data_IF_453537098950
#
_entry.id   IF_453537098950
#
_cell.length_a   1.000
_cell.length_b   1.000
_cell.length_c   1.000
_cell.angle_alpha   90.00
_cell.angle_beta   90.00
_cell.angle_gamma   90.00
#
_symmetry.space_group_name_H-M   'P 1'
#
loop_
_entity.id
_entity.type
_entity.pdbx_description
1 polymer ?
#
# COMPACT_ATOMS: atom_id res chain seq x y z
N UNK A 1 -42.22 -4.33 23.69
CA UNK A 1 -41.38 -4.28 24.29
C UNK A 1 -40.26 -3.86 23.42
N UNK A 2 -39.13 -2.74 23.12
CA UNK A 2 -38.48 -2.71 22.12
C UNK A 2 -37.10 -3.72 22.84
N UNK A 3 -36.91 -4.28 21.42
CA UNK A 3 -35.15 -4.97 20.81
C UNK A 3 -34.43 -4.15 21.95
N UNK A 4 -33.20 -5.54 22.67
CA UNK A 4 -32.07 -4.16 22.82
C UNK A 4 -31.49 -3.76 21.74
N UNK A 5 -31.07 -2.49 22.05
CA UNK A 5 -29.91 -1.88 20.92
C UNK A 5 -28.67 -2.59 20.52
N UNK A 6 -28.98 -2.96 19.47
CA UNK A 6 -27.57 -3.84 18.80
C UNK A 6 -26.90 -2.59 18.29
N UNK A 7 -25.66 -2.28 19.11
CA UNK A 7 -24.81 -1.27 19.00
C UNK A 7 -23.77 -1.86 18.18
N UNK A 8 -23.07 -1.20 16.88
CA UNK A 8 -21.67 -1.37 15.70
C UNK A 8 -20.84 -1.35 16.91
N UNK A 9 -20.51 -0.66 17.74
CA UNK A 9 -18.97 -0.91 18.58
C UNK A 9 -19.66 -0.75 20.49
N UNK A 10 -19.57 -1.27 20.93
CA UNK A 10 -20.41 -1.86 22.27
C UNK A 10 -19.80 -0.39 23.53
N UNK A 11 -18.06 -0.50 23.08
CA UNK A 11 -17.67 0.63 23.89
C UNK A 11 -18.08 2.05 24.06
N UNK A 12 -19.12 2.41 22.94
CA UNK A 12 -19.08 3.93 23.02
C UNK A 12 -21.02 3.89 22.67
N UNK A 13 -20.97 3.35 22.17
CA UNK A 13 -22.34 3.11 21.69
C UNK A 13 -23.09 3.34 20.17
N UNK A 14 -22.07 3.24 19.32
CA UNK A 14 -21.82 4.07 18.26
C UNK A 14 -21.68 5.75 18.14
N UNK A 15 -21.82 6.33 19.04
CA UNK A 15 -21.60 7.55 19.61
C UNK A 15 -20.20 8.20 18.86
N UNK A 16 -19.12 7.31 18.98
CA UNK A 16 -17.91 7.33 18.48
C UNK A 16 -17.06 8.53 19.94
N UNK A 17 -17.29 8.28 21.28
CA UNK A 17 -16.95 9.14 22.30
C UNK A 17 -16.92 8.45 23.34
N UNK A 18 -16.26 8.65 24.48
CA UNK A 18 -16.54 7.80 25.54
C UNK A 18 -16.19 9.11 26.93
N UNK A 19 -16.46 9.01 27.92
CA UNK A 19 -16.12 10.06 28.91
C UNK A 19 -14.99 9.67 29.35
N UNK A 20 -13.89 10.32 30.34
CA UNK A 20 -12.50 10.56 29.77
C UNK A 20 -12.63 10.41 31.78
N UNK A 21 -12.40 9.69 32.46
CA UNK A 21 -12.98 9.30 33.90
C UNK A 21 -11.07 9.59 34.66
N UNK A 22 -10.48 9.90 34.00
CA UNK A 22 -8.97 10.10 34.71
C UNK A 22 -8.89 11.58 34.92
N UNK A 23 -9.81 12.62 34.79
CA UNK A 23 -9.26 14.13 35.31
C UNK A 23 -10.89 14.66 35.32
N UNK A 24 -10.40 15.36 36.95
CA UNK A 24 -11.49 16.13 37.88
C UNK A 24 -12.11 16.69 36.75
N UNK A 25 -12.49 17.20 35.57
CA UNK A 25 -13.43 17.59 34.61
C UNK A 25 -14.00 16.66 33.65
N UNK A 26 -15.47 16.52 33.68
CA UNK A 26 -15.75 15.29 32.58
C UNK A 26 -15.45 15.81 31.41
N UNK A 27 -14.31 15.35 31.09
CA UNK A 27 -14.04 15.64 29.61
C UNK A 27 -14.17 14.05 28.84
N UNK A 28 -14.62 14.46 27.43
CA UNK A 28 -14.77 13.06 26.64
C UNK A 28 -14.00 12.66 25.40
N UNK A 29 -13.09 11.76 25.42
CA UNK A 29 -12.29 10.93 24.54
C UNK A 29 -13.04 10.05 23.45
N UNK A 30 -12.36 10.48 22.26
CA UNK A 30 -12.76 9.80 20.71
C UNK A 30 -12.60 8.65 21.61
N UNK A 31 -13.47 7.68 21.04
CA UNK A 31 -13.49 6.15 21.79
C UNK A 31 -12.44 5.42 20.64
N UNK A 32 -11.24 4.55 21.11
CA UNK A 32 -10.18 3.95 20.79
C UNK A 32 -11.11 2.80 19.60
N UNK A 33 -12.04 2.01 20.09
CA UNK A 33 -12.48 0.72 19.13
C UNK A 33 -12.79 1.28 18.48
N UNK A 34 -13.62 1.78 17.71
CA UNK A 34 -14.40 2.45 16.56
C UNK A 34 -13.69 3.64 16.25
N UNK A 35 -13.58 4.48 16.94
CA UNK A 35 -12.87 5.88 15.91
C UNK A 35 -11.78 5.35 15.34
N UNK A 36 -10.40 4.77 15.88
CA UNK A 36 -9.26 4.61 15.58
C UNK A 36 -9.49 3.99 13.82
N UNK A 37 -10.20 2.57 13.83
CA UNK A 37 -10.54 2.08 12.87
C UNK A 37 -11.32 2.57 11.37
N UNK A 38 -12.53 3.47 12.06
CA UNK A 38 -13.01 4.36 11.14
C UNK A 38 -11.70 5.38 10.54
N UNK A 39 -11.26 5.94 11.32
CA UNK A 39 -10.06 6.53 10.56
C UNK A 39 -9.79 6.27 9.73
N UNK A 40 -8.78 5.12 10.18
CA UNK A 40 -7.63 4.83 9.65
C UNK A 40 -8.32 3.90 7.80
N UNK A 41 -9.56 3.22 7.76
CA UNK A 41 -10.38 2.81 6.79
C UNK A 41 -10.89 4.03 5.78
N UNK A 42 -11.04 5.13 6.53
CA UNK A 42 -11.37 6.24 5.67
C UNK A 42 -10.41 6.41 4.92
N UNK A 43 -8.69 6.63 5.39
CA UNK A 43 -7.46 6.98 5.19
C UNK A 43 -7.22 5.96 4.20
N UNK A 44 -6.94 4.83 3.91
CA UNK A 44 -7.18 3.88 3.37
C UNK A 44 -8.01 3.99 2.03
N UNK A 45 -8.67 4.26 2.29
CA UNK A 45 -10.26 4.45 1.24
C UNK A 45 -9.62 5.77 0.27
N UNK A 46 -9.38 6.79 1.05
CA UNK A 46 -9.21 8.21 0.76
C UNK A 46 -7.77 7.75 0.36
N UNK A 47 -6.71 7.30 0.29
CA UNK A 47 -5.38 7.28 -0.12
C UNK A 47 -5.75 6.85 -1.92
N UNK A 48 -6.51 6.39 -2.42
CA UNK A 48 -6.29 6.17 -3.81
C UNK A 48 -5.35 5.03 -4.74
N UNK A 49 -5.61 4.24 -3.79
CA UNK A 49 -4.86 3.33 -4.02
C UNK A 49 -5.56 2.33 -5.20
N UNK A 50 -5.33 2.16 -6.70
CA UNK A 50 -5.78 1.11 -7.40
C UNK A 50 -5.82 -0.24 -7.35
N UNK A 51 -7.56 -0.48 -7.21
CA UNK A 51 -7.76 -2.27 -6.65
C UNK A 51 -6.55 -3.23 -6.99
N UNK A 52 -5.86 -3.16 -8.27
CA UNK A 52 -4.88 -4.22 -8.83
C UNK A 52 -4.11 -4.28 -7.63
N UNK A 53 -3.83 -3.56 -6.93
CA UNK A 53 -2.41 -3.56 -5.74
C UNK A 53 -2.72 -3.24 -4.09
N UNK A 54 -4.38 -3.84 -3.82
CA UNK A 54 -5.27 -3.91 -2.85
C UNK A 54 -4.07 -5.39 -1.89
N UNK A 55 -3.77 -6.59 -2.85
CA UNK A 55 -3.36 -7.41 -2.16
C UNK A 55 -1.88 -7.19 -1.93
N UNK A 56 -1.28 -6.43 -2.34
CA UNK A 56 0.29 -5.58 -2.06
C UNK A 56 0.58 -5.39 -0.70
N UNK A 57 1.82 -5.84 -0.34
CA UNK A 57 2.50 -5.43 0.98
C UNK A 57 3.83 -6.37 1.18
N UNK A 58 4.18 -5.21 2.56
CA UNK A 58 5.80 -6.01 2.57
C UNK A 58 5.51 -7.97 2.94
N UNK A 59 4.71 -7.89 3.62
CA UNK A 59 4.29 -9.42 3.81
C UNK A 59 4.33 -10.44 3.02
N UNK A 60 4.11 -10.01 1.53
CA UNK A 60 3.88 -10.42 0.35
C UNK A 60 4.83 -10.19 -0.51
N UNK A 61 5.57 -9.84 -0.43
CA UNK A 61 6.65 -9.15 -1.27
C UNK A 61 7.93 -10.13 -1.19
N UNK A 62 8.00 -11.30 -2.26
CA UNK A 62 8.89 -12.28 -1.93
C UNK A 62 10.40 -11.67 -3.36
N UNK A 63 11.57 -10.76 -2.92
CA UNK A 63 12.62 -10.75 -3.41
C UNK A 63 13.49 -12.03 -4.09
N UNK A 64 13.91 -11.90 -5.17
CA UNK A 64 14.86 -12.54 -5.65
C UNK A 64 16.46 -12.48 -4.66
N UNK A 65 16.82 -13.50 -4.45
CA UNK A 65 17.83 -13.24 -3.67
C UNK A 65 19.29 -12.54 -3.71
N UNK A 66 19.22 -12.97 -5.52
CA UNK A 66 20.26 -12.60 -6.78
C UNK A 66 19.89 -11.18 -7.03
N UNK A 67 19.46 -10.38 -6.49
CA UNK A 67 18.68 -9.38 -7.37
C UNK A 67 18.81 -8.06 -6.09
N UNK A 68 18.72 -6.96 -6.47
CA UNK A 68 18.79 -5.79 -5.35
C UNK A 68 17.50 -5.12 -4.67
N UNK A 69 16.60 -6.32 -4.74
CA UNK A 69 15.20 -6.36 -4.31
C UNK A 69 15.27 -6.57 -2.57
N UNK A 70 16.21 -7.75 -2.23
CA UNK A 70 15.93 -7.42 -0.84
C UNK A 70 16.74 -6.35 -0.09
N UNK A 71 17.69 -5.50 -0.52
CA UNK A 71 17.63 -4.28 -0.19
C UNK A 71 16.74 -2.63 -0.18
N UNK A 72 16.34 -3.00 -1.34
CA UNK A 72 14.99 -2.17 -1.67
C UNK A 72 13.80 -2.31 -0.37
N UNK A 73 13.60 -3.71 0.07
CA UNK A 73 12.80 -4.76 0.40
C UNK A 73 12.91 -4.02 2.41
N UNK A 74 14.50 -3.67 2.25
CA UNK A 74 15.10 -3.77 3.47
C UNK A 74 15.04 -2.05 3.92
N UNK A 75 15.46 -1.14 2.95
CA UNK A 75 15.20 0.09 2.74
C UNK A 75 13.80 0.78 2.72
N UNK A 76 12.84 -0.29 2.71
CA UNK A 76 11.21 -0.29 3.03
C UNK A 76 11.15 0.05 3.89
N UNK A 77 11.38 -0.97 4.92
CA UNK A 77 11.14 -1.37 6.50
C UNK A 77 11.38 -0.30 7.20
N UNK A 78 12.87 -0.17 6.88
CA UNK A 78 13.88 0.79 7.92
C UNK A 78 12.86 2.61 7.26
N UNK A 79 12.37 2.63 6.08
CA UNK A 79 11.83 4.28 5.97
C UNK A 79 9.88 4.05 6.63
N UNK A 80 9.62 2.58 7.05
CA UNK A 80 8.18 3.14 7.66
C UNK A 80 8.72 2.79 8.74
N UNK A 81 9.56 1.85 9.89
CA UNK A 81 9.82 2.71 10.94
C UNK A 81 10.00 3.65 11.47
N UNK A 82 10.91 4.20 10.81
CA UNK A 82 11.59 5.86 10.85
C UNK A 82 10.49 6.53 10.97
N UNK A 83 9.74 6.61 9.77
CA UNK A 83 8.50 7.54 9.98
C UNK A 83 7.67 7.73 11.75
N UNK A 84 7.65 9.39 11.34
CA UNK A 84 7.40 10.98 10.44
C UNK A 84 8.80 11.18 10.57
N UNK A 85 10.29 10.78 11.13
CA UNK A 85 11.28 11.42 11.53
C UNK A 85 12.53 11.29 10.38
N UNK A 86 12.20 10.51 9.00
CA UNK A 86 12.45 10.61 7.69
C UNK A 86 12.86 11.70 7.53
N UNK A 87 14.27 12.18 6.83
CA UNK A 87 14.49 13.49 6.35
C UNK A 87 14.04 13.34 4.77
N UNK A 88 13.87 12.32 4.33
CA UNK A 88 14.00 12.17 2.59
C UNK A 88 13.25 10.75 2.58
N UNK A 89 12.31 11.18 1.20
CA UNK A 89 11.56 10.32 1.01
C UNK A 89 12.49 9.26 0.44
N UNK A 90 11.83 8.34 -0.39
CA UNK A 90 12.42 6.85 -1.96
C UNK A 90 12.02 6.99 -2.99
N UNK A 91 13.22 7.38 -4.26
CA UNK A 91 12.72 7.05 -5.36
C UNK A 91 13.32 5.53 -5.55
N UNK A 92 12.43 4.87 -6.05
CA UNK A 92 12.86 3.41 -6.80
C UNK A 92 12.85 3.70 -8.03
N UNK A 93 13.76 3.37 -8.79
CA UNK A 93 14.21 3.20 -9.93
C UNK A 93 14.92 2.25 -10.42
N UNK A 94 14.60 1.66 -11.65
CA UNK A 94 14.69 0.07 -12.27
C UNK A 94 13.56 -0.26 -13.34
N UNK A 95 14.09 -1.63 -13.84
CA UNK A 95 12.99 -1.82 -15.08
C UNK A 95 11.56 -2.11 -14.50
N UNK A 96 10.69 -2.17 -15.62
CA UNK A 96 9.62 -2.70 -15.47
C UNK A 96 9.28 -4.06 -14.95
N UNK A 97 8.61 -4.45 -14.04
CA UNK A 97 8.13 -5.68 -13.47
C UNK A 97 8.96 -6.11 -12.34
N UNK A 98 10.23 -5.40 -11.68
CA UNK A 98 11.26 -5.74 -11.13
C UNK A 98 10.23 -5.28 -9.41
N UNK A 99 8.94 -4.84 -8.88
CA UNK A 99 8.41 -4.88 -8.04
C UNK A 99 8.57 -3.23 -7.24
N UNK A 100 8.86 -2.22 -7.93
CA UNK A 100 8.60 -0.82 -7.51
C UNK A 100 7.53 -0.13 -7.04
N UNK A 101 6.52 -0.27 -7.79
CA UNK A 101 5.10 -0.16 -7.23
C UNK A 101 4.96 -0.91 -6.26
N UNK A 102 4.61 -1.96 -6.24
CA UNK A 102 4.94 -2.98 -4.97
C UNK A 102 4.61 -2.49 -3.74
N UNK A 103 6.47 -1.69 -3.41
CA UNK A 103 6.97 -1.63 -2.35
C UNK A 103 6.37 0.15 -1.66
N UNK A 104 6.39 0.51 -2.83
CA UNK A 104 5.42 2.14 -2.68
C UNK A 104 4.24 2.25 -2.34
N UNK A 105 3.50 0.95 -2.68
CA UNK A 105 1.99 0.52 -2.28
C UNK A 105 2.12 0.02 -1.16
N UNK A 106 3.29 -0.84 -0.48
CA UNK A 106 2.93 -1.54 0.63
C UNK A 106 3.46 -0.22 1.93
N UNK A 107 4.12 0.64 1.78
CA UNK A 107 4.60 1.67 2.37
C UNK A 107 3.41 2.20 2.83
N UNK A 108 2.90 2.89 1.64
CA UNK A 108 1.85 3.47 1.85
C UNK A 108 0.61 3.20 2.50
N UNK A 109 0.46 1.73 2.39
CA UNK A 109 -0.82 0.37 3.10
C UNK A 109 -0.24 0.91 4.37
N UNK A 110 1.26 0.52 5.10
CA UNK A 110 1.61 0.18 6.47
C UNK A 110 1.39 1.17 7.12
N UNK A 111 1.83 2.88 6.49
CA UNK A 111 1.80 4.02 7.25
C UNK A 111 0.38 4.41 7.23
N UNK A 112 -0.79 4.02 6.54
CA UNK A 112 -1.64 4.37 6.73
C UNK A 112 -2.38 3.94 7.75
N UNK A 113 -2.38 1.99 7.77
CA UNK A 113 -2.55 1.02 8.89
C UNK A 113 -2.19 1.22 9.87
N UNK A 114 -0.46 1.42 10.61
CA UNK A 114 0.15 1.12 11.89
C UNK A 114 0.11 2.65 11.99
N UNK A 115 0.16 3.90 11.15
CA UNK A 115 0.44 5.21 12.22
C UNK A 115 -0.60 6.28 11.55
N UNK A 116 -2.01 5.93 11.36
CA UNK A 116 -2.94 6.44 10.43
C UNK A 116 -2.46 7.86 9.92
N UNK A 117 -1.37 7.61 9.37
CA UNK A 117 -0.46 8.77 7.96
C UNK A 117 -1.69 8.84 6.85
N UNK A 118 -2.01 10.41 6.87
CA UNK A 118 -2.64 10.78 5.38
C UNK A 118 -2.23 10.34 4.30
N UNK A 119 -2.41 9.37 3.52
CA UNK A 119 -1.37 9.18 2.46
C UNK A 119 -2.26 9.53 1.21
N UNK A 120 -1.22 9.31 -0.01
CA UNK A 120 -2.12 9.56 -1.36
C UNK A 120 -1.29 8.53 -2.33
N UNK A 121 -2.14 8.31 -3.47
CA UNK A 121 -1.47 7.00 -4.34
C UNK A 121 -1.53 8.18 -6.07
N UNK A 122 -0.66 8.40 -7.10
CA UNK A 122 -1.21 8.63 -8.07
C UNK A 122 -0.14 7.87 -8.96
N UNK A 123 -0.68 7.56 -10.54
CA UNK A 123 0.09 7.28 -11.29
C UNK A 123 0.19 8.23 -12.36
N UNK A 124 1.04 8.53 -12.70
CA UNK A 124 1.29 9.86 -13.76
C UNK A 124 0.82 10.02 -14.67
N UNK A 125 0.37 8.89 -15.44
CA UNK A 125 -0.59 8.76 -16.66
C UNK A 125 -1.96 9.33 -15.55
N UNK A 126 -2.41 8.39 -14.77
CA UNK A 126 -3.88 9.21 -14.80
C UNK A 126 -3.80 10.18 -14.14
N UNK A 127 -2.81 10.76 -13.22
CA UNK A 127 -3.02 11.92 -12.88
C UNK A 127 -3.01 12.78 -14.01
N UNK A 128 -2.45 13.18 -15.24
CA UNK A 128 -2.08 13.75 -16.70
C UNK A 128 -3.47 13.86 -16.93
N UNK A 129 -4.22 12.58 -16.91
CA UNK A 129 -5.32 12.25 -17.89
C UNK A 129 -6.64 13.54 -17.14
N UNK A 130 -6.56 13.05 -15.67
CA UNK A 130 -7.55 13.38 -14.76
C UNK A 130 -7.59 15.50 -14.66
N UNK A 131 -6.15 15.40 -14.91
CA UNK A 131 -5.28 17.34 -14.88
C UNK A 131 -6.27 17.64 -16.23
N UNK A 132 -6.30 17.31 -17.06
CA UNK A 132 -6.84 17.62 -18.82
C UNK A 132 -8.62 17.52 -18.51
N UNK A 133 -8.83 16.62 -17.99
CA UNK A 133 -10.19 16.64 -17.67
C UNK A 133 -11.11 17.58 -17.14
N UNK A 134 -9.99 17.70 -15.98
CA UNK A 134 -10.35 18.85 -15.26
C UNK A 134 -10.43 20.58 -15.69
N UNK A 135 -10.62 20.99 -16.76
CA UNK A 135 -10.83 21.90 -17.82
C UNK A 135 -11.60 21.86 -18.62
N UNK A 136 -11.74 20.46 -18.68
CA UNK A 136 -13.66 20.99 -19.96
C UNK A 136 -14.86 21.57 -19.17
N UNK A 137 -15.45 22.07 -20.30
CA UNK A 137 -16.91 22.87 -19.42
C UNK A 137 -17.76 22.02 -18.76
N UNK A 138 -17.37 20.41 -18.59
CA UNK A 138 -18.78 19.68 -18.34
C UNK A 138 -17.94 18.99 -17.10
N UNK A 139 -16.89 19.72 -16.62
CA UNK A 139 -16.10 18.77 -15.63
C UNK A 139 -16.66 18.78 -14.06
N UNK A 140 -16.31 17.59 -13.71
CA UNK A 140 -17.02 17.02 -12.32
C UNK A 140 -15.78 17.51 -11.34
N UNK A 141 -14.74 17.88 -12.04
CA UNK A 141 -13.88 18.05 -10.58
C UNK A 141 -12.58 19.15 -11.71
N UNK A 142 -12.04 20.61 -10.51
CA UNK A 142 -11.44 21.50 -10.78
C UNK A 142 -9.81 20.90 -10.50
N UNK A 143 -8.70 21.83 -11.80
CA UNK A 143 -7.38 21.27 -11.14
C UNK A 143 -7.33 21.38 -9.64
N UNK A 144 -7.66 22.17 -9.05
CA UNK A 144 -7.44 22.23 -7.09
C UNK A 144 -7.97 21.47 -6.51
N UNK A 145 -9.03 20.91 -7.12
CA UNK A 145 -9.37 19.69 -6.06
C UNK A 145 -8.69 18.67 -6.79
N UNK A 146 -8.32 18.49 -7.39
CA UNK A 146 -6.90 17.19 -7.97
C UNK A 146 -6.35 17.79 -7.39
N UNK A 147 -4.93 18.70 -7.44
CA UNK A 147 -4.02 19.12 -6.57
C UNK A 147 -3.99 19.21 -5.18
N UNK A 148 -5.07 20.01 -4.37
CA UNK A 148 -5.22 19.80 -3.12
C UNK A 148 -4.85 18.99 -2.49
N UNK A 149 -5.20 17.78 -2.58
CA UNK A 149 -5.27 16.48 -2.03
C UNK A 149 -3.59 16.33 -2.05
N UNK A 150 -3.23 16.39 -3.00
CA UNK A 150 -1.88 15.86 -3.47
C UNK A 150 -0.87 16.67 -2.49
N UNK A 151 -1.10 17.60 -2.51
CA UNK A 151 -0.27 18.95 -1.92
C UNK A 151 -0.37 18.35 -0.15
N UNK A 152 -1.58 18.53 -0.21
CA UNK A 152 -1.69 18.55 1.60
C UNK A 152 -1.19 17.32 2.04
N UNK A 153 -1.62 15.65 1.37
CA UNK A 153 -1.45 14.29 2.01
C UNK A 153 0.30 14.14 2.73
N UNK A 154 0.35 14.13 3.95
CA UNK A 154 1.77 13.65 4.56
C UNK A 154 2.52 12.50 4.11
N UNK A 155 2.02 11.93 3.45
CA UNK A 155 2.82 11.18 1.75
C UNK A 155 2.26 11.35 0.76
N UNK A 156 2.88 11.16 -0.29
CA UNK A 156 2.13 11.20 -1.36
C UNK A 156 3.38 9.56 -2.25
N UNK A 157 2.02 8.92 -2.40
CA UNK A 157 3.15 8.12 -3.83
C UNK A 157 3.39 8.05 -5.04
N UNK A 158 4.37 8.83 -5.76
CA UNK A 158 3.73 8.87 -7.34
C UNK A 158 4.72 7.94 -8.14
N UNK A 159 3.31 7.07 -8.39
CA UNK A 159 3.99 5.94 -9.64
C UNK A 159 4.23 6.38 -10.70
N UNK A 160 5.15 5.92 -11.23
CA UNK A 160 6.03 5.69 -13.02
C UNK A 160 6.16 7.12 -13.28
N UNK A 161 7.07 7.60 -12.72
CA UNK A 161 7.70 9.57 -12.67
C UNK A 161 7.94 9.01 -14.20
N UNK A 162 7.79 9.90 -15.13
CA UNK A 162 8.38 10.17 -16.52
C UNK A 162 8.34 9.34 -17.24
N UNK A 163 7.07 8.29 -17.26
CA UNK A 163 6.50 7.29 -17.98
C UNK A 163 5.26 8.51 -19.19
N UNK A 164 4.94 9.20 -18.62
CA UNK A 164 4.18 10.12 -19.13
C UNK A 164 4.42 11.33 -20.21
N UNK A 165 3.98 11.92 -21.34
CA UNK A 165 4.18 12.79 -21.90
C UNK A 165 3.86 14.27 -21.58
N UNK A 166 3.78 14.55 -20.52
CA UNK A 166 2.90 16.17 -20.26
C UNK A 166 3.39 16.90 -21.62
N UNK A 167 1.93 17.71 -21.94
CA UNK A 167 2.45 19.03 -22.12
C UNK A 167 3.34 19.81 -21.43
N UNK A 168 3.65 20.99 -22.31
CA UNK A 168 4.16 22.25 -21.05
C UNK A 168 3.44 22.75 -20.34
N UNK A 169 2.42 22.74 -20.49
CA UNK A 169 1.27 23.23 -18.85
C UNK A 169 1.14 22.23 -17.89
N UNK A 170 0.78 20.83 -18.09
CA UNK A 170 0.95 20.15 -17.03
C UNK A 170 2.12 19.79 -16.98
N UNK A 171 3.52 20.12 -17.59
CA UNK A 171 4.40 19.78 -16.66
C UNK A 171 5.14 20.90 -15.77
N UNK A 172 4.07 22.34 -15.95
CA UNK A 172 4.08 23.41 -14.75
C UNK A 172 3.18 22.88 -13.77
N UNK A 173 2.52 22.13 -13.75
CA UNK A 173 1.46 21.89 -13.13
C UNK A 173 2.02 20.88 -11.70
N UNK A 174 2.58 19.78 -12.45
CA UNK A 174 3.42 19.41 -11.96
C UNK A 174 4.59 19.36 -11.43
N UNK A 175 5.24 20.62 -11.53
CA UNK A 175 6.89 21.28 -10.60
C UNK A 175 5.93 22.31 -10.35
N UNK A 176 4.55 22.73 -10.24
CA UNK A 176 3.68 23.75 -8.87
C UNK A 176 3.92 22.50 -7.67
N UNK A 177 3.35 20.98 -8.06
CA UNK A 177 2.79 20.46 -6.80
C UNK A 177 4.21 19.38 -5.89
N UNK A 178 5.34 19.50 -6.95
CA UNK A 178 6.43 19.01 -6.34
C UNK A 178 6.98 20.40 -5.81
N UNK A 179 6.97 21.22 -6.48
CA UNK A 179 7.33 22.18 -5.67
C UNK A 179 6.90 22.88 -4.14
N UNK A 180 5.81 22.35 -4.29
CA UNK A 180 4.79 22.75 -2.76
C UNK A 180 5.10 21.80 -1.54
N UNK A 181 5.49 20.56 -2.81
CA UNK A 181 5.64 19.11 -0.86
C UNK A 181 7.44 19.25 -0.81
N UNK A 182 8.10 19.80 -1.85
CA UNK A 182 9.40 20.41 -1.40
C UNK A 182 9.58 21.32 -0.56
N UNK A 183 9.18 22.41 -0.73
CA UNK A 183 9.15 23.74 0.14
C UNK A 183 8.63 23.21 1.72
N UNK A 184 7.35 22.64 1.64
CA UNK A 184 6.54 22.30 2.73
C UNK A 184 7.61 20.75 3.27
N UNK A 185 8.33 20.05 3.19
CA UNK A 185 8.97 19.03 3.63
C UNK A 185 8.14 17.86 3.67
N UNK A 186 6.94 17.93 2.62
CA UNK A 186 6.11 16.55 2.42
C UNK A 186 6.73 15.38 1.94
N UNK A 187 6.57 14.64 2.78
CA UNK A 187 7.52 13.38 2.48
C UNK A 187 7.00 12.27 0.41
N UNK A 188 7.29 12.25 0.00
CA UNK A 188 7.30 11.38 -1.25
C UNK A 188 8.00 10.65 -1.65
N UNK A 189 7.31 9.38 -2.13
CA UNK A 189 8.18 7.92 -2.48
C UNK A 189 7.75 7.87 -4.12
N UNK A 190 8.69 8.08 -4.77
CA UNK A 190 8.71 7.82 -6.30
C UNK A 190 9.12 6.84 -6.64
N UNK A 191 8.28 6.22 -8.09
CA UNK A 191 8.94 5.01 -8.86
C UNK A 191 9.60 5.58 -10.10
N UNK A 192 10.50 4.97 -11.10
CA UNK A 192 10.34 5.53 -12.16
C UNK A 192 11.15 4.28 -13.08
N UNK A 193 11.03 4.29 -13.99
CA UNK A 193 11.56 2.89 -15.31
C UNK A 193 12.61 3.63 -15.85
N UNK A 194 12.87 5.16 -15.54
CA UNK A 194 14.26 5.94 -16.64
C UNK A 194 15.79 5.70 -15.63
N UNK A 195 16.55 5.28 -16.13
CA UNK A 195 17.98 6.19 -15.85
C UNK A 195 18.02 7.30 -14.85
N UNK A 196 18.49 7.47 -13.74
CA UNK A 196 18.40 8.56 -13.07
C UNK A 196 19.50 9.33 -13.52
N UNK A 197 19.96 10.44 -14.37
CA UNK A 197 21.42 11.15 -14.87
C UNK A 197 20.91 12.38 -14.65
N UNK A 198 21.48 13.60 -14.63
CA UNK A 198 21.16 14.75 -14.48
C UNK A 198 22.42 15.38 -15.60
N UNK A 199 23.22 14.46 -16.29
CA UNK A 199 23.67 15.03 -17.99
C UNK A 199 22.89 14.34 -18.83
N UNK A 200 22.43 15.26 -19.69
CA UNK A 200 21.41 14.68 -20.87
C UNK A 200 22.63 14.17 -21.82
N UNK A 201 22.29 13.43 -22.55
CA UNK A 201 22.91 12.53 -23.61
C UNK A 201 23.76 13.39 -24.72
N UNK A 202 24.50 13.00 -24.84
CA UNK A 202 25.46 13.81 -26.26
C UNK A 202 24.58 14.16 -27.45
N UNK A 203 24.47 15.10 -28.29
CA UNK A 203 24.40 14.54 -29.62
C UNK A 203 24.72 13.34 -30.47
N UNK A 204 24.10 12.29 -30.95
CA UNK A 204 24.42 11.06 -31.62
C UNK A 204 24.46 9.98 -30.84
N UNK A 205 24.34 10.34 -29.73
CA UNK A 205 24.37 9.03 -28.28
C UNK A 205 23.50 8.40 -28.11
N UNK A 206 23.71 7.06 -28.50
CA UNK A 206 22.84 5.93 -28.78
C UNK A 206 22.43 5.04 -27.59
N UNK A 207 21.27 4.99 -27.00
CA UNK A 207 21.45 4.91 -25.65
C UNK A 207 19.61 5.02 -24.68
N UNK A 208 19.52 4.91 -23.52
CA UNK A 208 17.56 5.17 -22.77
C UNK A 208 17.94 6.25 -22.74
N UNK A 209 16.60 6.77 -22.90
CA UNK A 209 16.40 8.02 -22.18
C UNK A 209 16.68 8.41 -21.03
N UNK A 210 16.82 9.69 -20.59
CA UNK A 210 16.72 9.67 -19.01
C UNK A 210 16.09 10.22 -18.25
N UNK A 211 15.86 10.14 -16.90
CA UNK A 211 14.53 10.93 -16.36
C UNK A 211 14.54 12.47 -16.66
N UNK A 212 15.46 12.93 -16.51
CA UNK A 212 16.08 14.19 -17.06
C UNK A 212 15.58 14.83 -18.03
N UNK A 213 15.48 13.98 -18.91
CA UNK A 213 15.24 14.15 -20.35
C UNK A 213 13.82 14.31 -20.22
N UNK A 214 13.27 13.49 -19.31
CA UNK A 214 11.55 13.64 -19.08
C UNK A 214 10.77 14.42 -18.34
N UNK A 215 11.51 14.62 -17.62
CA UNK A 215 10.98 15.93 -16.67
C UNK A 215 11.53 17.32 -16.38
N UNK A 216 13.08 17.25 -17.07
CA UNK A 216 14.32 18.10 -16.94
C UNK A 216 15.26 18.23 -15.73
N UNK A 217 16.36 18.84 -15.71
CA UNK A 217 17.57 18.44 -14.38
C UNK A 217 17.01 19.31 -13.61
N UNK A 218 16.03 20.59 -14.03
CA UNK A 218 15.96 21.35 -12.32
C UNK A 218 14.83 20.69 -11.61
N UNK A 219 13.97 19.45 -12.33
CA UNK A 219 13.03 19.47 -11.54
C UNK A 219 13.62 17.96 -10.79
N UNK A 220 14.13 17.25 -11.57
CA UNK A 220 15.61 16.12 -11.37
C UNK A 220 16.57 16.48 -10.00
N UNK A 221 17.07 17.41 -9.87
CA UNK A 221 17.81 17.89 -8.85
C UNK A 221 17.22 17.77 -7.53
N UNK A 222 15.73 18.15 -7.78
CA UNK A 222 15.24 18.91 -6.66
C UNK A 222 14.04 17.42 -6.10
N UNK A 223 14.24 16.44 -6.94
CA UNK A 223 13.64 15.10 -6.49
C UNK A 223 14.92 14.41 -6.15
N UNK A 224 16.04 14.82 -6.45
CA UNK A 224 17.00 13.70 -5.69
C UNK A 224 17.77 14.74 -4.42
N UNK A 225 17.22 15.68 -4.14
CA UNK A 225 17.01 16.26 -2.43
C UNK A 225 16.22 15.61 -1.64
N UNK A 226 14.73 15.37 -2.75
CA UNK A 226 13.30 14.86 -1.89
C UNK A 226 13.97 13.73 -1.41
N UNK A 227 14.35 12.68 -2.21
CA UNK A 227 14.52 11.33 -2.02
C UNK A 227 15.91 10.72 -2.25
N UNK A 228 15.96 9.55 -1.67
CA UNK A 228 16.84 9.18 -1.41
C UNK A 228 16.56 7.69 -2.90
N UNK A 229 18.16 7.43 -3.59
CA UNK A 229 18.06 6.47 -4.74
C UNK A 229 17.53 4.86 -4.17
N UNK A 230 16.86 4.65 -4.58
CA UNK A 230 16.86 2.75 -4.71
C UNK A 230 16.75 2.20 -5.17
N UNK A 231 17.80 1.81 -5.86
CA UNK A 231 17.79 1.33 -7.02
C UNK A 231 17.05 -0.60 -6.98
N UNK A 232 16.77 -0.83 -7.85
CA UNK A 232 15.46 -2.47 -7.97
C UNK A 232 15.52 -3.13 -9.39
N UNK A 233 16.85 -4.01 -9.33
CA UNK A 233 17.05 -4.91 -10.25
C UNK A 233 16.29 -6.30 -9.72
N UNK A 234 16.65 -7.23 -11.07
CA UNK A 234 16.01 -8.60 -10.88
C UNK A 234 14.67 -8.94 -12.31
N UNK A 235 14.43 -9.98 -11.81
CA UNK A 235 13.38 -10.76 -13.11
C UNK A 235 12.38 -10.22 -13.27
N UNK A 236 11.45 -9.79 -14.42
CA UNK A 236 10.47 -9.26 -14.59
C UNK A 236 9.54 -10.62 -13.66
N UNK A 237 8.55 -10.48 -13.16
CA UNK A 237 7.68 -11.04 -12.02
C UNK A 237 6.31 -10.98 -12.88
N UNK A 238 5.94 -10.36 -13.75
CA UNK A 238 5.16 -10.29 -14.40
C UNK A 238 5.05 -11.24 -16.03
N UNK A 239 6.15 -11.62 -16.63
CA UNK A 239 6.38 -12.41 -16.97
C UNK A 239 6.28 -14.39 -16.36
N UNK A 240 7.07 -13.85 -15.38
CA UNK A 240 7.13 -15.60 -14.58
C UNK A 240 5.48 -16.01 -14.57
N UNK A 241 4.70 -14.84 -13.86
CA UNK A 241 3.22 -15.36 -13.63
C UNK A 241 2.26 -16.25 -15.26
N UNK A 242 3.25 -15.93 -16.30
CA UNK A 242 2.51 -16.60 -17.32
C UNK A 242 3.18 -17.91 -18.01
N UNK A 243 4.37 -18.48 -17.13
CA UNK A 243 4.38 -20.11 -17.37
C UNK A 243 3.43 -20.82 -16.55
N UNK A 244 2.82 -21.61 -17.46
CA UNK A 244 2.16 -22.61 -16.95
C UNK A 244 2.59 -23.66 -16.19
N UNK A 245 3.01 -24.12 -14.62
CA UNK A 245 3.68 -24.60 -13.81
C UNK A 245 4.60 -24.32 -12.77
N UNK A 246 5.29 -23.03 -13.17
CA UNK A 246 5.55 -22.31 -11.45
C UNK A 246 4.51 -21.37 -10.94
N UNK A 247 3.53 -21.30 -11.07
CA UNK A 247 2.40 -20.99 -10.21
C UNK A 247 2.28 -21.50 -9.30
N UNK A 248 2.23 -22.98 -9.64
CA UNK A 248 1.59 -23.94 -8.39
C UNK A 248 3.16 -24.28 -7.35
N UNK A 249 4.47 -23.48 -7.91
CA UNK A 249 5.73 -24.10 -6.99
C UNK A 249 5.53 -22.77 -5.93
N UNK A 250 5.18 -21.54 -6.44
CA UNK A 250 5.13 -20.45 -6.05
C UNK A 250 3.95 -20.23 -5.16
N UNK A 251 2.88 -20.70 -5.96
CA UNK A 251 1.34 -21.04 -4.81
C UNK A 251 1.46 -21.55 -3.76
N UNK A 252 2.75 -22.26 -3.42
CA UNK A 252 2.61 -23.41 -2.21
C UNK A 252 3.43 -22.74 -1.30
N UNK A 253 4.86 -22.09 -1.99
CA UNK A 253 5.96 -21.63 -1.16
C UNK A 253 4.67 -19.69 -0.50
N UNK A 254 3.82 -19.54 -1.05
CA UNK A 254 3.00 -17.75 -1.01
C UNK A 254 1.99 -18.70 0.29
N UNK A 255 1.48 -19.78 0.20
CA UNK A 255 0.87 -20.53 0.62
C UNK A 255 1.33 -20.42 2.13
N UNK A 256 2.56 -21.55 2.69
CA UNK A 256 3.35 -21.65 3.41
C UNK A 256 3.99 -20.37 4.34
N UNK A 257 3.83 -19.28 3.74
CA UNK A 257 4.58 -18.02 4.80
C UNK A 257 3.26 -17.10 4.83
N UNK A 258 2.10 -17.21 4.68
CA UNK A 258 0.92 -16.93 5.18
C UNK A 258 1.05 -17.19 6.86
N UNK A 259 1.19 -16.17 7.77
CA UNK A 259 1.30 -16.36 9.28
C UNK A 259 -0.12 -16.15 9.70
N UNK A 260 -1.20 -16.89 10.30
CA UNK A 260 -2.02 -16.78 10.64
C UNK A 260 -1.53 -15.90 12.22
N UNK A 261 -2.35 -14.43 12.30
CA UNK A 261 -1.99 -14.16 13.41
C UNK A 261 -3.03 -15.25 14.49
N UNK A 262 -2.48 -15.19 16.13
CA UNK A 262 -2.97 -15.62 17.34
C UNK A 262 -3.86 -14.93 17.45
N UNK A 263 -5.20 -15.87 17.56
CA UNK A 263 -6.65 -15.09 18.33
C UNK A 263 -7.33 -14.86 17.22
N UNK A 264 -7.26 -14.93 16.11
CA UNK A 264 -8.11 -15.30 14.13
C UNK A 264 -8.79 -16.12 14.39
N UNK A 265 -8.22 -17.41 14.42
CA UNK A 265 -9.10 -18.55 14.69
C UNK A 265 -9.58 -19.20 16.29
N UNK A 266 -11.25 -19.03 15.76
CA UNK A 266 -11.58 -19.43 17.36
C UNK A 266 -12.51 -21.01 17.02
N UNK A 267 -12.49 -21.96 17.67
CA UNK A 267 -12.98 -23.40 17.67
C UNK A 267 -14.50 -22.78 18.16
N UNK A 268 -15.36 -23.16 17.20
CA UNK A 268 -16.82 -23.19 16.90
C UNK A 268 -17.49 -24.40 18.23
N UNK A 269 -16.69 -25.18 18.69
CA UNK A 269 -17.43 -25.91 19.60
C UNK A 269 -16.87 -25.38 21.34
N UNK A 270 -15.54 -24.65 21.89
CA UNK A 270 -15.17 -24.17 23.02
C UNK A 270 -15.09 -23.10 23.24
N UNK A 271 -15.30 -22.16 21.89
CA UNK A 271 -14.82 -20.69 22.21
C UNK A 271 -13.31 -20.52 21.99
N UNK A 272 -12.37 -21.31 22.42
CA UNK A 272 -10.93 -21.19 22.97
C UNK A 272 -10.07 -20.66 21.18
N UNK A 273 -9.24 -19.84 21.78
CA UNK A 273 -8.73 -19.11 20.95
C UNK A 273 -7.53 -19.39 20.39
N UNK A 274 -7.13 -20.66 21.51
CA UNK A 274 -5.93 -21.77 21.10
C UNK A 274 -5.66 -23.02 20.04
N UNK A 275 -6.08 -22.31 19.44
CA UNK A 275 -5.57 -23.09 17.72
C UNK A 275 -4.46 -23.31 17.29
N UNK A 276 -4.36 -24.79 16.81
CA UNK A 276 -2.99 -24.85 16.57
C UNK A 276 -3.04 -25.56 14.70
N UNK A 277 -2.43 -24.98 14.10
CA UNK A 277 -2.25 -25.02 12.80
C UNK A 277 -1.31 -26.13 12.47
N UNK A 278 -1.99 -27.37 11.48
CA UNK A 278 -1.23 -28.48 11.40
C UNK A 278 -0.81 -28.16 9.78
N UNK A 279 -1.71 -27.92 8.79
CA UNK A 279 -0.91 -27.56 7.34
C UNK A 279 -1.86 -26.80 6.75
N UNK A 280 -1.79 -26.77 5.43
CA UNK A 280 -2.51 -25.39 4.72
C UNK A 280 -2.10 -25.82 3.25
N UNK A 281 -3.35 -25.42 2.53
CA UNK A 281 -3.44 -26.02 1.06
C UNK A 281 -2.26 -24.74 0.22
N UNK A 282 -2.40 -25.32 -1.15
CA UNK A 282 -1.21 -23.84 -2.05
C UNK A 282 -2.56 -22.99 -2.05
N UNK A 283 -2.82 -21.58 -2.62
CA UNK A 283 -3.44 -20.51 -2.58
C UNK A 283 -4.57 -21.26 -3.83
N UNK A 284 -5.46 -21.42 -3.34
CA UNK A 284 -6.61 -21.85 -4.09
C UNK A 284 -7.48 -20.17 -4.44
N UNK A 285 -8.49 -19.98 -5.88
CA UNK A 285 -9.13 -19.21 -5.98
C UNK A 285 -10.70 -19.45 -6.29
N UNK A 286 -11.50 -18.87 -5.59
CA UNK A 286 -13.10 -18.57 -6.42
C UNK A 286 -13.58 -17.07 -5.91
N UNK A 287 -14.87 -17.17 -6.33
CA UNK A 287 -15.36 -16.42 -6.69
C UNK A 287 -15.19 -14.75 -5.73
N UNK A 288 -14.82 -14.98 -4.36
CA UNK A 288 -14.68 -14.37 -3.44
C UNK A 288 -13.21 -13.77 -3.01
N UNK A 289 -12.11 -15.04 -3.91
CA UNK A 289 -10.89 -13.95 -4.17
C UNK A 289 -10.10 -15.27 -3.89
N UNK A 290 -8.20 -14.96 -3.91
CA UNK A 290 -7.65 -15.85 -3.44
C UNK A 290 -7.70 -16.22 -2.04
N UNK A 291 -7.54 -17.63 -1.66
CA UNK A 291 -7.92 -18.12 -0.19
C UNK A 291 -6.87 -19.63 -0.21
N UNK A 292 -6.48 -19.15 1.31
CA UNK A 292 -5.96 -20.73 1.47
C UNK A 292 -6.71 -21.79 2.66
N UNK A 293 -6.86 -22.74 2.37
CA UNK A 293 -7.30 -23.45 3.47
C UNK A 293 -6.64 -24.21 4.26
N UNK A 294 -6.62 -23.94 5.64
CA UNK A 294 -6.00 -24.03 6.80
C UNK A 294 -6.89 -25.28 7.60
N UNK A 295 -5.45 -26.27 7.85
CA UNK A 295 -6.37 -27.78 8.64
C UNK A 295 -5.68 -27.18 10.37
N UNK A 296 -6.49 -26.90 11.05
CA UNK A 296 -6.69 -26.91 12.51
C UNK A 296 -7.34 -27.75 13.55
N UNK A 297 -6.42 -27.84 14.96
CA UNK A 297 -6.82 -28.55 16.05
C UNK A 297 -6.90 -27.55 17.34
N UNK A 298 -7.86 -27.41 17.63
CA UNK A 298 -7.93 -27.09 19.09
C UNK A 298 -7.41 -27.81 20.14
N UNK A 299 -6.50 -27.18 20.73
CA UNK A 299 -5.40 -27.65 22.24
C UNK A 299 -6.25 -27.47 23.27
N UNK A 300 -7.60 -27.11 23.47
CA UNK A 300 -8.68 -27.33 24.64
C UNK A 300 -9.70 -28.56 24.36
N UNK A 301 -10.07 -28.73 23.26
CA UNK A 301 -10.91 -29.60 23.17
C UNK A 301 -10.75 -30.96 21.85
N UNK A 302 -9.60 -30.46 21.40
CA UNK A 302 -8.88 -30.94 20.46
C UNK A 302 -9.82 -31.97 18.87
N UNK A 303 -11.08 -30.40 18.75
CA UNK A 303 -11.77 -30.32 17.80
C UNK A 303 -10.86 -30.25 16.58
N UNK A 304 -10.56 -31.19 15.47
CA UNK A 304 -10.22 -30.48 14.14
C UNK A 304 -11.52 -29.85 13.25
N UNK A 305 -11.02 -28.82 12.43
CA UNK A 305 -11.39 -27.87 11.50
C UNK A 305 -10.85 -27.29 10.41
N UNK A 306 -11.53 -27.05 9.55
CA UNK A 306 -11.26 -26.17 8.13
C UNK A 306 -11.36 -25.12 7.98
N UNK A 307 -10.28 -23.95 8.32
CA UNK A 307 -10.46 -22.60 8.11
C UNK A 307 -9.93 -22.19 6.43
N UNK A 308 -10.82 -21.46 6.03
CA UNK A 308 -9.97 -20.80 4.59
C UNK A 308 -10.36 -19.20 4.98
N UNK A 309 -8.67 -18.97 5.09
CA UNK A 309 -7.77 -17.64 5.24
C UNK A 309 -7.76 -17.23 3.50
N UNK A 310 -8.63 -15.60 3.46
CA UNK A 310 -8.83 -14.82 2.91
C UNK A 310 -7.43 -13.89 2.93
N UNK A 311 -6.13 -13.79 2.17
CA UNK A 311 -5.49 -12.92 2.47
C UNK A 311 -5.67 -11.46 2.55
N UNK A 312 -6.26 -11.32 1.20
CA UNK A 312 -6.58 -9.76 0.68
C UNK A 312 -7.49 -8.85 1.54
N UNK A 313 -8.16 -9.70 2.07
CA UNK A 313 -9.89 -9.54 2.46
C UNK A 313 -9.58 -9.63 4.09
N UNK A 314 -8.32 -10.06 4.45
CA UNK A 314 -8.01 -10.12 6.09
C UNK A 314 -9.68 -10.93 6.51
N UNK A 315 -9.99 -12.09 6.19
CA UNK A 315 -11.30 -12.83 6.16
C UNK A 315 -11.10 -14.41 6.61
N UNK A 316 -11.94 -14.46 7.32
CA UNK A 316 -11.76 -16.16 7.70
C UNK A 316 -13.12 -16.86 7.55
N UNK A 317 -13.32 -18.09 7.00
CA UNK A 317 -14.56 -18.42 6.53
C UNK A 317 -14.48 -20.14 7.49
N UNK A 318 -15.46 -20.60 7.89
CA UNK A 318 -15.13 -22.03 8.46
C UNK A 318 -15.90 -22.38 7.26
N UNK A 319 -14.83 -23.95 7.01
CA UNK A 319 -15.56 -24.89 5.63
C UNK A 319 -16.46 -26.15 5.93
N UNK A 320 -16.45 -26.93 7.50
CA UNK A 320 -16.52 -27.66 7.50
C UNK A 320 -15.60 -28.32 9.19
N UNK A 321 -16.63 -28.98 10.18
CA UNK A 321 -15.82 -30.06 10.91
C UNK A 321 -15.82 -31.33 10.39
N UNK A 322 -14.25 -32.25 10.46
CA UNK A 322 -13.37 -33.07 10.02
C UNK A 322 -14.43 -34.14 10.96
#
# INVERSE_FOLDING_TARGET
MRGPDVYTCPSCRDSGWILNQSEPVETVVPCPDCRTTRTTNRLLKDAGIPPRYYDKGLDVYFPDPRSSQEQALKRAAEYIEAFPDVRRGLLFVGKPGVGKTHLSVAILKRLVLEKNVAGKFIDETEFLRRLQYSYGPDSPETEREVLLPLMKADLLVWDDLGTGRPTEWAMETIRTLLNHRYTFQKQTVFTTNWPVRLTARKPGETGEQSLAERITVRLLSRIMEMAEIVEVTGPDFREEVHKPGMDAVQSKKRADQIVIQVGRLRCEKCGSLAIEERDKTEIKRNREGEFVEVFCSCRKCKEEFVARFYPAKNQVEYVKKV
#
